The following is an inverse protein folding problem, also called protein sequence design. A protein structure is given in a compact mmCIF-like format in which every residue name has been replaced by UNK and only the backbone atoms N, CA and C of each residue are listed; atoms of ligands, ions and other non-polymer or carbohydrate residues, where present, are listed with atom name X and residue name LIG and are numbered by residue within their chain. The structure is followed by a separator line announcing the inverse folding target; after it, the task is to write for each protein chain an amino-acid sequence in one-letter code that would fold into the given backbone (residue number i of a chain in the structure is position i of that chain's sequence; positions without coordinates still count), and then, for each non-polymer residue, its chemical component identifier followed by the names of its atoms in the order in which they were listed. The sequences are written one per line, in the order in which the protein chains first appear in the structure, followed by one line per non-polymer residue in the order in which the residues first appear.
data_IF_824067301432
#
_entry.id   IF_824067301432
#
_cell.length_a   1.000
_cell.length_b   1.000
_cell.length_c   1.000
_cell.angle_alpha   90.00
_cell.angle_beta   90.00
_cell.angle_gamma   90.00
#
_symmetry.space_group_name_H-M   'P 1'
#
loop_
_entity.id
_entity.type
_entity.pdbx_description
1 polymer ?
#
# COMPACT_ATOMS: atom_id res chain seq x y z
N UNK A 1 -8.42 16.48 20.90
CA UNK A 1 -7.99 16.71 20.01
C UNK A 1 -6.33 17.40 20.60
N UNK A 2 -5.49 16.46 20.29
CA UNK A 2 -3.98 17.18 20.48
C UNK A 2 -3.77 17.77 18.49
N UNK A 3 -3.31 18.28 18.40
CA UNK A 3 -2.51 19.18 17.69
C UNK A 3 -0.90 18.31 17.34
N UNK A 4 -0.78 17.16 16.77
CA UNK A 4 0.60 16.98 16.62
C UNK A 4 1.34 17.53 15.59
N UNK A 5 2.22 18.41 16.10
CA UNK A 5 3.36 18.80 15.62
C UNK A 5 4.45 17.78 14.73
N UNK A 6 4.02 17.23 13.26
CA UNK A 6 5.19 17.00 12.87
C UNK A 6 6.22 17.85 12.35
N UNK A 7 7.39 16.74 12.64
CA UNK A 7 8.87 17.35 12.41
C UNK A 7 8.85 17.89 11.11
N UNK A 8 8.80 19.24 11.00
CA UNK A 8 7.88 19.96 9.83
C UNK A 8 9.73 20.11 8.53
N UNK A 9 10.58 19.14 8.58
CA UNK A 9 12.20 19.51 7.67
C UNK A 9 11.91 18.77 6.58
N UNK A 10 10.68 18.06 6.41
CA UNK A 10 10.24 17.23 5.13
C UNK A 10 8.76 17.99 4.14
N UNK A 11 8.49 19.00 4.91
CA UNK A 11 7.37 19.40 3.83
C UNK A 11 6.75 20.63 3.43
N UNK A 12 6.19 20.32 2.13
CA UNK A 12 6.69 21.41 0.97
C UNK A 12 4.32 21.63 1.14
N UNK A 13 4.16 23.02 1.63
CA UNK A 13 2.91 23.43 2.02
C UNK A 13 2.88 24.79 0.84
N UNK A 14 1.87 24.82 0.05
CA UNK A 14 1.41 25.91 -1.03
C UNK A 14 0.21 26.63 -0.70
N UNK A 15 -0.28 27.64 -0.16
CA UNK A 15 -1.19 28.09 0.20
C UNK A 15 -2.35 27.46 1.03
N UNK A 16 -1.46 26.60 2.62
CA UNK A 16 -2.31 25.59 2.95
C UNK A 16 -2.77 24.84 2.91
N UNK A 17 -2.23 23.85 1.67
CA UNK A 17 -2.44 22.71 1.29
C UNK A 17 -1.19 21.99 1.20
N UNK A 18 -1.26 20.94 2.20
CA UNK A 18 0.06 19.92 2.41
C UNK A 18 -0.35 18.29 1.93
N UNK A 19 1.02 18.21 0.96
CA UNK A 19 0.84 16.64 0.08
C UNK A 19 1.87 15.61 0.76
N UNK A 20 1.84 14.35 1.30
CA UNK A 20 2.46 13.82 1.35
C UNK A 20 2.43 12.22 1.33
N UNK A 21 3.22 11.61 0.33
CA UNK A 21 3.79 10.32 0.59
C UNK A 21 3.65 9.77 2.37
N UNK A 22 2.19 9.09 3.05
CA UNK A 22 2.48 8.39 4.28
C UNK A 22 2.71 7.16 4.37
N UNK A 23 3.74 6.61 3.49
CA UNK A 23 4.82 5.78 3.94
C UNK A 23 5.87 5.52 4.38
N UNK A 24 6.47 4.60 4.59
CA UNK A 24 7.86 4.85 5.14
C UNK A 24 9.28 5.09 4.26
N UNK A 25 10.40 5.77 4.57
CA UNK A 25 11.14 6.31 3.44
C UNK A 25 11.78 5.11 2.70
N UNK A 26 11.34 3.99 3.07
CA UNK A 26 12.09 2.93 2.13
C UNK A 26 11.34 1.97 1.59
N UNK A 27 10.76 1.84 0.99
CA UNK A 27 9.75 0.58 0.00
C UNK A 27 10.52 -0.27 -0.61
N UNK A 28 10.47 -1.57 -0.40
CA UNK A 28 11.06 -2.73 -1.11
C UNK A 28 9.75 -3.76 -1.43
N UNK A 29 10.42 -3.79 -3.16
CA UNK A 29 9.54 -4.61 -4.14
C UNK A 29 10.66 -5.39 -4.64
N UNK A 30 9.99 -6.82 -4.24
CA UNK A 30 10.41 -8.29 -5.12
C UNK A 30 10.24 -7.91 -6.50
N UNK A 31 11.12 -7.97 -7.18
CA UNK A 31 11.20 -8.16 -8.55
C UNK A 31 10.66 -9.80 -9.11
N UNK A 32 9.43 -10.40 -9.55
CA UNK A 32 9.92 -11.33 -9.83
C UNK A 32 10.43 -12.65 -10.85
N UNK A 33 11.03 -13.31 -10.32
CA UNK A 33 11.61 -14.41 -11.50
C UNK A 33 11.18 -14.44 -12.91
N UNK A 34 11.71 -13.67 -13.43
CA UNK A 34 11.30 -13.21 -14.87
C UNK A 34 10.46 -14.29 -16.02
N UNK A 35 10.08 -15.66 -15.75
CA UNK A 35 9.24 -16.26 -16.76
C UNK A 35 7.88 -16.37 -16.81
N UNK A 36 7.24 -15.34 -16.51
CA UNK A 36 6.00 -14.88 -16.35
C UNK A 36 5.11 -13.73 -16.35
N UNK A 37 4.61 -13.35 -16.34
CA UNK A 37 3.69 -11.79 -16.38
C UNK A 37 2.96 -11.31 -15.28
N UNK A 38 4.67 -11.73 -14.14
CA UNK A 38 4.08 -11.69 -12.90
C UNK A 38 3.75 -10.00 -12.29
N UNK A 39 2.88 -9.62 -11.69
CA UNK A 39 2.07 -8.56 -11.46
C UNK A 39 2.43 -8.08 -9.72
N UNK A 40 3.41 -7.44 -9.58
CA UNK A 40 3.46 -6.47 -7.96
C UNK A 40 2.44 -5.97 -7.69
N UNK A 41 1.80 -5.99 -6.86
CA UNK A 41 0.98 -4.36 -6.40
C UNK A 41 1.44 -4.04 -5.08
N UNK A 42 1.60 -2.80 -5.46
CA UNK A 42 2.46 -1.67 -4.76
C UNK A 42 1.06 -0.36 -4.01
N UNK A 43 0.69 -0.89 -2.91
CA UNK A 43 -0.32 0.47 -2.37
C UNK A 43 0.56 1.25 -1.76
N UNK A 44 0.41 2.71 -2.09
CA UNK A 44 1.11 3.77 -1.51
C UNK A 44 0.09 4.68 -0.80
N UNK A 45 -0.33 4.90 0.38
CA UNK A 45 -1.27 5.86 1.13
C UNK A 45 -0.28 7.22 0.96
N UNK A 46 -1.22 8.19 0.52
CA UNK A 46 -1.42 9.86 0.45
C UNK A 46 -2.37 10.17 1.43
N UNK A 47 -1.33 11.06 1.80
CA UNK A 47 -2.20 12.00 3.19
C UNK A 47 -2.48 13.84 2.33
N UNK A 48 -3.71 13.67 2.14
CA UNK A 48 -3.57 15.24 1.80
C UNK A 48 -4.28 16.62 2.74
N UNK A 49 -3.55 17.45 3.42
CA UNK A 49 -4.13 17.98 4.44
C UNK A 49 -4.31 19.48 3.86
N UNK A 50 -5.53 19.75 4.15
CA UNK A 50 -5.99 21.14 3.76
C UNK A 50 -5.85 22.29 4.82
N UNK A 51 -4.79 23.17 5.45
CA UNK A 51 -5.31 24.15 6.66
C UNK A 51 -5.42 25.18 5.94
N UNK A 52 -5.74 25.45 5.18
CA UNK A 52 -6.60 26.64 3.93
C UNK A 52 -7.62 26.98 4.96
N UNK A 53 -8.62 28.19 4.86
CA UNK A 53 -9.96 28.54 5.67
C UNK A 53 -10.84 27.98 4.49
N UNK A 54 -10.83 27.77 3.09
CA UNK A 54 -11.52 27.61 2.31
C UNK A 54 -11.49 25.67 2.15
N UNK A 55 -12.22 25.38 1.55
CA UNK A 55 -12.30 23.92 0.45
C UNK A 55 -11.57 24.04 -0.48
N UNK A 56 -10.68 23.12 -0.49
CA UNK A 56 -9.55 22.49 -1.75
C UNK A 56 -9.84 21.39 -2.42
N UNK A 57 -9.99 21.63 -3.82
CA UNK A 57 -10.86 20.79 -4.55
C UNK A 57 -9.16 20.01 -5.24
N UNK A 58 -9.75 18.79 -4.85
CA UNK A 58 -8.85 17.73 -5.38
C UNK A 58 -8.81 16.36 -6.72
N UNK A 59 -8.05 16.58 -7.52
CA UNK A 59 -8.51 15.67 -8.79
C UNK A 59 -7.52 14.47 -8.43
N UNK A 60 -7.91 13.16 -8.26
CA UNK A 60 -6.79 12.21 -8.48
C UNK A 60 -5.93 11.82 -10.07
N UNK A 61 -6.73 12.30 -10.95
CA UNK A 61 -5.93 12.55 -12.33
C UNK A 61 -5.04 13.68 -12.70
N UNK A 62 -5.05 14.55 -11.51
CA UNK A 62 -3.80 15.42 -11.44
C UNK A 62 -2.75 15.32 -10.85
N UNK A 63 -2.71 13.87 -9.94
CA UNK A 63 -1.45 13.75 -9.64
C UNK A 63 -0.96 12.72 -10.54
N UNK A 64 0.54 12.90 -10.57
CA UNK A 64 1.47 12.63 -11.36
C UNK A 64 2.65 11.79 -10.71
N UNK A 65 3.64 10.59 -11.06
CA UNK A 65 4.45 10.07 -10.20
C UNK A 65 5.75 11.38 -10.91
N UNK A 66 6.47 11.11 -10.35
CA UNK A 66 7.89 11.16 -10.78
C UNK A 66 9.58 10.67 -10.18
N UNK A 67 10.13 10.02 -11.01
CA UNK A 67 10.48 8.73 -10.12
C UNK A 67 12.41 9.16 -10.94
N UNK A 68 13.01 9.44 -9.65
CA UNK A 68 14.57 9.82 -9.72
C UNK A 68 15.18 7.99 -10.00
N UNK A 69 16.41 7.63 -10.82
CA UNK A 69 17.37 7.01 -11.07
C UNK A 69 18.64 7.22 -9.59
N UNK A 70 18.83 6.26 -8.89
CA UNK A 70 20.30 6.00 -8.24
C UNK A 70 21.67 7.40 -8.97
N UNK A 71 21.19 7.45 -11.03
CA UNK A 71 21.80 8.44 -10.93
C UNK A 71 21.88 10.05 -11.09
N UNK A 72 20.54 10.13 -10.15
CA UNK A 72 19.67 11.43 -10.45
C UNK A 72 19.10 12.16 -11.51
N UNK A 73 19.20 11.06 -12.67
CA UNK A 73 18.21 10.73 -14.23
C UNK A 73 16.85 11.04 -13.57
N UNK A 74 15.57 11.99 -13.72
CA UNK A 74 14.40 11.64 -13.70
C UNK A 74 14.06 10.85 -14.75
N UNK A 75 13.29 9.81 -14.39
CA UNK A 75 12.80 8.72 -15.55
C UNK A 75 11.11 9.00 -15.89
N UNK A 76 11.12 9.88 -16.71
CA UNK A 76 9.77 10.75 -17.23
C UNK A 76 8.93 9.41 -17.18
N UNK A 77 7.58 9.04 -17.04
CA UNK A 77 6.73 8.39 -17.15
C UNK A 77 5.47 8.80 -18.30
N UNK A 78 5.93 8.26 -19.17
CA UNK A 78 5.43 8.72 -20.57
C UNK A 78 4.19 8.27 -20.40
N UNK A 79 2.96 9.04 -20.79
CA UNK A 79 1.37 8.96 -20.30
C UNK A 79 0.79 8.66 -21.62
N UNK A 80 0.82 7.60 -21.49
CA UNK A 80 -0.63 6.92 -22.91
C UNK A 80 -1.76 7.45 -22.18
N UNK A 81 -2.06 8.47 -22.84
CA UNK A 81 -3.23 9.29 -22.74
C UNK A 81 -4.03 8.21 -23.75
N UNK A 82 -5.07 7.70 -23.15
CA UNK A 82 -5.90 7.11 -24.08
C UNK A 82 -7.37 8.01 -23.90
N UNK A 83 -7.53 7.58 -25.41
CA UNK A 83 -7.94 8.95 -25.92
C UNK A 83 -9.61 9.64 -25.60
N UNK A 84 -9.44 10.63 -25.64
CA UNK A 84 -10.50 12.15 -25.45
C UNK A 84 -11.42 11.59 -24.28
N UNK A 85 -11.50 11.34 -23.51
CA UNK A 85 -11.67 10.99 -21.67
C UNK A 85 -12.09 13.05 -21.27
N UNK A 86 -13.11 12.96 -21.50
CA UNK A 86 -13.37 14.39 -20.76
C UNK A 86 -13.50 14.15 -18.59
N UNK A 87 -12.45 14.76 -18.38
CA UNK A 87 -12.69 14.29 -16.83
C UNK A 87 -14.08 14.21 -16.22
N UNK A 88 -13.97 12.83 -15.58
CA UNK A 88 -15.51 12.24 -15.05
C UNK A 88 -15.61 13.44 -13.63
N UNK A 89 -16.24 14.68 -13.78
CA UNK A 89 -16.48 15.09 -12.08
C UNK A 89 -17.11 13.95 -10.91
N UNK A 90 -17.17 12.97 -10.95
CA UNK A 90 -16.87 11.62 -10.37
C UNK A 90 -15.83 11.44 -9.62
N UNK A 91 -13.84 12.00 -10.60
CA UNK A 91 -13.24 11.80 -9.69
C UNK A 91 -12.55 12.96 -8.70
N UNK A 92 -13.17 14.10 -8.79
CA UNK A 92 -13.23 15.04 -8.04
C UNK A 92 -13.88 15.63 -6.69
N UNK A 93 -13.10 15.54 -5.11
CA UNK A 93 -13.35 15.64 -4.19
C UNK A 93 -13.07 17.11 -3.85
N UNK A 94 -13.96 18.16 -2.96
CA UNK A 94 -13.49 19.01 -2.37
C UNK A 94 -13.16 18.44 -0.52
N UNK A 95 -11.85 18.78 -0.61
CA UNK A 95 -11.07 18.72 1.08
C UNK A 95 -11.61 19.55 1.89
N UNK A 96 -12.44 19.56 2.61
CA UNK A 96 -12.83 20.79 3.83
C UNK A 96 -11.57 21.64 4.32
N UNK A 97 -11.88 22.47 5.01
CA UNK A 97 -10.58 23.22 6.08
C UNK A 97 -10.18 22.56 7.30
N UNK A 98 -9.32 22.17 7.42
CA UNK A 98 -8.94 21.30 8.43
C UNK A 98 -9.61 20.25 8.59
N UNK A 99 -9.57 19.68 7.27
CA UNK A 99 -9.42 18.30 6.51
C UNK A 99 -8.23 17.59 6.34
N UNK A 100 -8.16 16.22 6.70
CA UNK A 100 -7.37 15.22 5.58
C UNK A 100 -8.20 14.35 4.57
N UNK A 101 -7.53 14.65 3.56
CA UNK A 101 -8.39 13.24 3.13
C UNK A 101 -7.02 11.82 2.87
N UNK A 102 -7.18 10.82 2.83
CA UNK A 102 -6.50 9.60 2.39
C UNK A 102 -6.72 9.23 1.19
N UNK A 103 -5.59 9.00 0.61
CA UNK A 103 -5.90 8.60 -1.04
C UNK A 103 -5.07 7.32 -1.22
N UNK A 104 -5.31 6.51 -1.69
CA UNK A 104 -4.57 5.20 -2.03
C UNK A 104 -4.05 5.33 -3.31
N UNK A 105 -3.04 5.11 -4.14
CA UNK A 105 -1.85 4.73 -5.16
C UNK A 105 -1.89 3.37 -5.08
N UNK A 106 -2.87 2.56 -5.40
CA UNK A 106 -2.65 1.12 -5.87
C UNK A 106 -1.56 1.13 -7.17
N UNK A 107 -0.44 0.92 -7.48
CA UNK A 107 0.87 0.21 -8.28
C UNK A 107 0.28 -1.08 -8.75
N UNK A 108 0.42 -1.57 -10.18
CA UNK A 108 0.82 -2.43 -10.55
C UNK A 108 1.73 -2.59 -11.32
N UNK A 109 3.10 -2.98 -10.66
CA UNK A 109 4.47 -3.31 -11.57
C UNK A 109 4.22 -4.76 -12.41
N UNK A 110 4.27 -4.62 -13.56
CA UNK A 110 4.23 -5.67 -14.57
C UNK A 110 6.06 -5.86 -14.88
N UNK A 111 6.10 -6.80 -15.84
CA UNK A 111 7.42 -7.06 -16.45
C UNK A 111 7.22 -7.73 -17.99
N UNK A 112 7.29 -7.00 -18.72
CA UNK A 112 7.18 -7.15 -20.57
C UNK A 112 8.85 -7.17 -21.25
N UNK A 113 8.88 -8.35 -21.90
CA UNK A 113 9.88 -7.88 -22.36
C UNK A 113 11.06 -7.62 -22.21
N UNK A 114 11.65 -7.91 -20.64
CA UNK A 114 12.43 -7.31 -19.89
C UNK A 114 12.12 -5.80 -19.90
N UNK A 115 11.01 -5.15 -19.69
CA UNK A 115 10.72 -3.87 -19.40
C UNK A 115 9.46 -4.19 -18.08
N UNK A 116 9.83 -2.75 -16.91
CA UNK A 116 9.12 -3.10 -16.54
C UNK A 116 7.85 -2.00 -16.01
N UNK A 117 6.67 -1.98 -15.97
CA UNK A 117 5.80 -1.16 -16.33
C UNK A 117 5.16 -1.27 -15.48
N UNK A 118 4.91 0.08 -14.84
CA UNK A 118 4.36 0.44 -13.69
C UNK A 118 2.99 1.55 -13.98
N UNK A 119 1.75 0.15 -14.29
CA UNK A 119 0.52 0.75 -14.09
C UNK A 119 0.30 0.97 -12.92
N UNK A 120 -0.93 2.46 -12.58
CA UNK A 120 -1.60 2.43 -11.82
C UNK A 120 -2.74 3.09 -11.27
N UNK A 121 -3.31 3.02 -10.12
CA UNK A 121 -4.94 3.50 -10.43
C UNK A 121 -5.35 4.13 -8.93
N UNK A 122 -5.19 4.84 -8.81
CA UNK A 122 -5.69 6.29 -7.72
C UNK A 122 -7.01 5.87 -7.13
N UNK A 123 -7.54 5.28 -5.88
CA UNK A 123 -8.54 5.10 -5.27
C UNK A 123 -8.31 5.92 -4.06
N UNK A 124 -9.71 6.71 -3.95
CA UNK A 124 -9.77 7.23 -2.50
C UNK A 124 -10.71 6.03 -1.42
N UNK A 125 -10.64 6.25 -0.44
CA UNK A 125 -11.06 5.65 0.73
C UNK A 125 -12.96 5.80 0.55
N UNK A 126 -13.92 6.06 -0.40
CA UNK A 126 -14.95 5.89 -0.76
C UNK A 126 -15.16 5.71 -1.98
N UNK A 127 -14.66 5.53 -3.17
CA UNK A 127 -14.99 5.18 -4.14
C UNK A 127 -13.84 4.48 -5.22
N UNK A 128 -14.19 3.18 -5.72
CA UNK A 128 -13.09 2.39 -6.54
C UNK A 128 -13.83 3.44 -7.58
N UNK A 129 -13.34 4.53 -8.09
CA UNK A 129 -12.92 4.60 -9.93
C UNK A 129 -12.82 3.54 -10.63
N UNK A 130 -13.40 2.52 -10.87
CA UNK A 130 -12.90 1.00 -12.05
C UNK A 130 -12.17 2.00 -13.30
N UNK A 131 -12.54 2.96 -13.61
CA UNK A 131 -11.86 3.56 -14.11
C UNK A 131 -10.24 3.66 -14.59
N UNK A 132 -9.73 2.48 -14.71
CA UNK A 132 -8.18 2.42 -14.86
C UNK A 132 -7.30 3.15 -16.05
N UNK A 133 -7.55 4.43 -16.33
CA UNK A 133 -7.47 4.84 -17.26
C UNK A 133 -6.22 6.19 -17.12
N UNK A 134 -5.56 5.87 -15.51
CA UNK A 134 -4.08 6.43 -15.84
C UNK A 134 -3.06 5.30 -15.91
N UNK A 135 -2.61 4.68 -16.98
CA UNK A 135 -1.54 3.92 -17.18
C UNK A 135 -0.34 4.74 -17.69
N UNK A 136 0.58 4.84 -16.40
CA UNK A 136 2.47 5.20 -17.47
C UNK A 136 3.04 4.31 -17.51
N UNK A 137 4.17 4.46 -18.50
CA UNK A 137 4.73 3.65 -18.82
C UNK A 137 6.29 3.99 -18.33
N UNK A 138 7.15 3.43 -18.01
CA UNK A 138 8.45 4.06 -17.74
C UNK A 138 9.16 2.99 -18.43
N UNK A 139 10.30 3.30 -18.74
CA UNK A 139 11.54 3.19 -20.02
C UNK A 139 12.23 2.17 -18.12
N UNK A 140 12.66 1.26 -19.75
CA UNK A 140 13.51 -0.02 -18.74
C UNK A 140 14.35 1.02 -17.67
N UNK A 141 13.92 0.44 -16.59
CA UNK A 141 14.68 0.67 -15.25
C UNK A 141 15.49 -1.12 -14.63
N UNK A 142 16.84 -0.73 -14.05
CA UNK A 142 16.94 -1.94 -13.37
C UNK A 142 17.28 -2.54 -11.87
N UNK A 143 17.50 -3.24 -11.40
CA UNK A 143 17.50 -3.80 -9.74
C UNK A 143 18.39 -2.02 -9.41
N UNK A 144 18.04 -2.09 -8.31
CA UNK A 144 18.45 -0.82 -7.96
C UNK A 144 17.66 -0.21 -6.96
N UNK A 145 18.23 1.07 -6.20
CA UNK A 145 17.20 1.81 -5.33
C UNK A 145 16.90 3.36 -6.34
N UNK A 146 15.02 4.00 -6.22
CA UNK A 146 15.34 4.94 -6.96
C UNK A 146 14.16 5.89 -6.08
N UNK A 147 14.34 7.05 -6.38
CA UNK A 147 13.62 7.80 -5.60
C UNK A 147 12.12 8.23 -5.94
N UNK A 148 11.10 7.99 -5.34
CA UNK A 148 9.30 8.25 -5.82
C UNK A 148 9.08 9.65 -4.79
N UNK A 149 8.75 10.49 -6.06
CA UNK A 149 7.50 11.60 -5.32
C UNK A 149 6.11 11.36 -6.24
N UNK A 150 5.66 12.10 -5.85
CA UNK A 150 4.22 12.65 -6.48
C UNK A 150 4.30 14.57 -6.93
N UNK A 151 3.40 14.48 -8.05
CA UNK A 151 3.42 16.07 -8.32
C UNK A 151 1.79 16.27 -8.51
N UNK A 152 1.70 17.21 -7.88
CA UNK A 152 -0.32 17.17 -8.28
C UNK A 152 -0.20 18.72 -8.90
N UNK A 153 -0.43 18.73 -9.60
CA UNK A 153 -1.30 19.77 -10.96
C UNK A 153 -2.18 20.56 -10.29
N UNK A 154 -2.41 21.52 -9.57
CA UNK A 154 -3.77 21.76 -9.62
C UNK A 154 -4.88 22.85 -10.80
N UNK A 155 -5.92 22.53 -10.93
CA UNK A 155 -6.29 23.05 -12.09
C UNK A 155 -6.90 24.50 -11.53
N UNK A 156 -6.72 25.64 -12.25
CA UNK A 156 -7.10 26.33 -11.83
C UNK A 156 -8.74 27.41 -12.32
N UNK A 157 -9.24 27.96 -11.79
CA UNK A 157 -10.08 28.91 -12.30
C UNK A 157 -11.73 27.93 -11.92
N UNK A 158 -12.63 28.18 -11.90
CA UNK A 158 -14.16 27.65 -11.33
C UNK A 158 -14.35 26.30 -11.82
N UNK A 159 -14.35 25.31 -11.02
CA UNK A 159 -14.62 23.80 -10.61
C UNK A 159 -15.48 23.27 -9.98
N UNK A 160 -16.14 22.37 -10.79
CA UNK A 160 -17.51 21.50 -9.76
C UNK A 160 -16.65 20.38 -9.33
N UNK A 161 -16.56 20.07 -8.08
CA UNK A 161 -16.42 19.33 -7.12
C UNK A 161 -17.84 17.97 -6.38
N UNK A 162 -17.39 17.48 -6.13
CA UNK A 162 -18.01 16.33 -5.35
C UNK A 162 -17.93 16.93 -3.70
N UNK A 163 -18.54 17.40 -2.96
CA UNK A 163 -19.03 17.39 -2.06
C UNK A 163 -18.64 16.12 -0.84
N UNK A 164 -17.67 15.86 0.02
CA UNK A 164 -17.51 14.78 0.30
C UNK A 164 -18.46 14.54 1.54
N UNK A 165 -19.16 15.37 2.27
CA UNK A 165 -20.06 15.33 3.33
C UNK A 165 -21.83 15.28 2.95
N UNK A 166 -21.71 15.98 1.55
CA UNK A 166 -22.93 15.72 1.05
C UNK A 166 -23.50 14.61 -0.11
N UNK A 167 -22.23 14.69 -0.79
CA UNK A 167 -22.10 13.81 -2.25
C UNK A 167 -22.71 15.06 -3.16
N UNK A 168 -23.18 16.17 -2.87
CA UNK A 168 -23.80 17.23 -3.82
C UNK A 168 -22.45 17.58 -4.55
N UNK A 169 -22.63 18.16 -5.97
CA UNK A 169 -21.73 18.83 -6.59
C UNK A 169 -21.87 20.52 -6.35
N UNK A 170 -20.58 20.66 -6.28
CA UNK A 170 -20.29 22.11 -5.65
C UNK A 170 -19.52 23.27 -6.38
N UNK A 171 -19.46 23.94 -6.38
CA UNK A 171 -18.46 25.57 -7.57
C UNK A 171 -17.57 25.63 -6.33
N UNK A 172 -16.24 25.63 -6.92
CA UNK A 172 -15.02 25.86 -5.72
C UNK A 172 -14.17 26.79 -6.86
N UNK A 173 -13.77 27.78 -6.25
CA UNK A 173 -12.60 28.71 -6.71
C UNK A 173 -11.18 28.28 -6.54
N UNK A 174 -10.25 27.52 -7.51
CA UNK A 174 -9.01 27.57 -7.43
C UNK A 174 -8.19 28.61 -7.67
N UNK A 175 -7.31 29.33 -6.80
CA UNK A 175 -5.99 29.41 -7.86
C UNK A 175 -4.77 29.22 -7.33
N UNK A 176 -4.59 28.32 -7.25
CA UNK A 176 -3.26 27.70 -6.78
C UNK A 176 -2.97 27.42 -8.56
N UNK A 177 -1.49 28.53 -8.73
CA UNK A 177 -0.77 28.19 -10.06
C UNK A 177 0.33 27.68 -9.97
N UNK A 178 1.15 27.13 -8.74
CA UNK A 178 1.98 26.19 -8.26
C UNK A 178 1.75 24.43 -7.82
N UNK A 179 2.37 23.66 -8.98
CA UNK A 179 2.44 22.42 -8.44
C UNK A 179 2.86 22.04 -7.04
N UNK A 180 2.17 20.98 -6.19
CA UNK A 180 1.92 20.72 -5.02
C UNK A 180 2.90 18.84 -4.67
N UNK A 181 3.69 19.02 -4.60
CA UNK A 181 5.27 18.04 -4.49
C UNK A 181 5.25 17.16 -3.23
N UNK A 182 5.30 16.00 -3.25
CA UNK A 182 5.39 14.86 -2.17
C UNK A 182 6.96 15.39 -1.91
N UNK A 183 7.56 15.03 -0.70
CA UNK A 183 9.27 14.58 -0.44
C UNK A 183 9.19 13.31 -1.43
N UNK A 184 10.30 12.54 -2.24
CA UNK A 184 11.18 11.70 -2.15
C UNK A 184 11.04 10.09 -0.93
N UNK A 185 10.65 9.34 -1.62
CA UNK A 185 10.57 7.89 -0.42
C UNK A 185 11.32 7.13 -1.45
N UNK A 186 12.39 6.54 -0.69
CA UNK A 186 12.90 4.86 -1.73
C UNK A 186 12.40 4.24 -2.20
N UNK A 187 12.31 4.28 -3.20
CA UNK A 187 12.05 2.19 -4.08
C UNK A 187 12.59 1.70 -4.42
N UNK A 188 12.87 0.60 -3.33
CA UNK A 188 14.32 -0.77 -3.79
C UNK A 188 13.43 -1.79 -4.54
N UNK A 189 14.01 -1.92 -5.53
CA UNK A 189 13.96 -3.19 -6.54
C UNK A 189 15.03 -4.35 -6.05
N UNK A 190 14.22 -5.38 -5.39
CA UNK A 190 15.46 -6.57 -4.87
C UNK A 190 15.03 -7.49 -5.42
N UNK A 191 15.62 -8.66 -5.84
CA UNK A 191 15.50 -9.91 -6.11
C UNK A 191 15.18 -10.87 -4.77
N UNK A 192 14.86 -12.37 -5.17
CA UNK A 192 14.22 -13.11 -4.71
C UNK A 192 15.59 -13.48 -3.77
N UNK A 193 15.79 -13.99 -2.94
CA UNK A 193 17.34 -14.82 -2.00
C UNK A 193 17.01 -16.23 -2.89
N UNK A 194 18.17 -16.06 -3.88
CA UNK A 194 18.45 -17.23 -4.89
C UNK A 194 17.63 -19.01 -4.38
N UNK A 195 18.12 -18.88 -3.02
CA UNK A 195 17.69 -20.13 -2.39
C UNK A 195 16.42 -20.39 -1.80
N UNK A 196 15.47 -19.20 -1.78
CA UNK A 196 14.20 -19.54 -1.40
C UNK A 196 12.86 -18.12 -1.97
N UNK A 197 12.63 -18.42 -2.95
CA UNK A 197 11.27 -17.98 -3.49
C UNK A 197 10.57 -16.71 -2.81
N UNK A 198 10.28 -17.75 -1.55
CA UNK A 198 9.54 -16.68 -0.55
C UNK A 198 10.11 -15.50 0.27
N UNK A 199 11.16 -15.50 0.37
CA UNK A 199 11.70 -14.44 0.84
C UNK A 199 12.56 -13.62 -0.03
N UNK A 200 12.86 -11.94 0.59
CA UNK A 200 13.89 -11.04 0.48
C UNK A 200 14.55 -10.37 1.47
N UNK A 201 15.78 -10.15 0.95
CA UNK A 201 16.51 -9.58 1.61
C UNK A 201 17.40 -7.61 1.58
N UNK A 202 16.92 -7.51 2.51
CA UNK A 202 17.56 -5.78 2.42
C UNK A 202 18.45 -5.56 3.59
N UNK A 203 19.72 -4.55 2.98
CA UNK A 203 20.43 -4.42 4.01
C UNK A 203 20.85 -5.41 5.26
N UNK A 204 21.05 -6.94 4.76
CA UNK A 204 21.53 -7.97 5.77
C UNK A 204 19.82 -8.51 6.47
N UNK A 205 18.83 -7.62 6.58
CA UNK A 205 17.55 -8.23 7.21
C UNK A 205 16.70 -9.31 6.14
N UNK A 206 16.26 -10.31 6.10
CA UNK A 206 15.86 -10.91 5.83
C UNK A 206 14.48 -11.05 5.41
N UNK A 207 13.26 -10.68 4.99
CA UNK A 207 12.13 -10.60 5.22
C UNK A 207 11.62 -12.45 4.13
N UNK A 208 10.25 -13.35 4.82
CA UNK A 208 9.98 -14.38 4.61
C UNK A 208 8.32 -14.50 4.82
N UNK A 209 7.71 -14.39 3.61
CA UNK A 209 5.71 -15.21 3.71
C UNK A 209 5.84 -16.40 4.17
N UNK A 210 5.41 -17.09 5.47
CA UNK A 210 5.65 -18.04 6.15
C UNK A 210 4.10 -18.31 6.08
N UNK A 211 3.52 -19.23 5.32
CA UNK A 211 2.08 -20.50 5.05
C UNK A 211 2.20 -21.85 5.89
N UNK A 212 2.03 -21.98 7.35
CA UNK A 212 2.68 -23.36 7.40
C UNK A 212 1.54 -24.28 6.57
N UNK A 213 0.26 -24.46 6.27
CA UNK A 213 -0.64 -24.85 5.75
C UNK A 213 -1.47 -24.21 4.48
N UNK A 214 -0.65 -25.06 3.44
CA UNK A 214 -1.03 -24.16 2.10
C UNK A 214 -2.78 -24.55 1.39
N UNK A 215 -3.18 -25.70 2.02
CA UNK A 215 -4.00 -26.51 1.48
C UNK A 215 -5.29 -26.16 2.59
N UNK A 216 -5.79 -25.00 2.21
CA UNK A 216 -7.34 -24.96 3.59
C UNK A 216 -8.46 -25.36 3.06
N UNK A 217 -8.54 -26.30 3.76
CA UNK A 217 -9.96 -27.04 3.87
C UNK A 217 -11.54 -26.00 4.17
N UNK A 218 -12.09 -25.76 3.21
CA UNK A 218 -13.54 -25.13 3.87
C UNK A 218 -14.78 -26.21 3.92
N UNK A 219 -15.36 -26.03 4.99
CA UNK A 219 -16.80 -26.88 5.80
C UNK A 219 -17.68 -25.38 4.59
N UNK A 220 -18.53 -26.09 3.71
CA UNK A 220 -19.86 -25.18 3.22
C UNK A 220 -20.91 -25.45 3.49
N UNK A 221 -21.18 -26.23 4.51
CA UNK A 221 -22.48 -27.26 5.22
C UNK A 221 -23.16 -25.86 5.46
N UNK A 222 -22.53 -24.83 6.08
CA UNK A 222 -23.35 -24.05 6.87
C UNK A 222 -22.84 -22.31 5.75
N UNK A 223 -23.38 -21.19 5.10
CA UNK A 223 -23.51 -20.19 4.81
C UNK A 223 -22.67 -19.45 6.56
N UNK A 224 -22.56 -19.52 7.61
CA UNK A 224 -22.48 -19.27 8.79
C UNK A 224 -21.30 -19.95 9.15
N UNK A 225 -20.71 -20.80 9.14
CA UNK A 225 -19.63 -21.58 9.71
C UNK A 225 -18.48 -20.76 9.35
N UNK A 226 -17.67 -20.40 9.88
CA UNK A 226 -16.19 -20.00 9.87
C UNK A 226 -15.08 -21.34 9.71
N UNK A 227 -14.76 -21.36 8.96
CA UNK A 227 -13.62 -22.68 8.89
C UNK A 227 -12.85 -22.47 10.05
N UNK A 228 -11.70 -23.68 9.63
CA UNK A 228 -11.03 -23.68 11.09
C UNK A 228 -9.90 -22.56 10.33
N UNK A 229 -9.47 -21.50 11.37
CA UNK A 229 -8.14 -20.47 11.64
C UNK A 229 -7.00 -21.08 11.04
N UNK A 230 -6.12 -20.65 10.09
CA UNK A 230 -4.99 -20.99 9.50
C UNK A 230 -4.18 -19.69 9.88
N UNK A 231 -2.86 -19.93 10.41
CA UNK A 231 -1.42 -19.30 10.73
C UNK A 231 -1.15 -18.68 9.39
N UNK A 232 -0.76 -17.35 9.08
CA UNK A 232 -0.12 -16.97 7.86
C UNK A 232 0.56 -15.86 8.73
N UNK A 233 2.09 -15.86 8.01
CA UNK A 233 3.04 -15.01 9.30
C UNK A 233 4.12 -14.42 8.40
N UNK A 234 5.01 -13.76 8.80
CA UNK A 234 6.22 -13.07 8.53
C UNK A 234 7.57 -13.74 8.93
N UNK A 235 8.63 -13.91 8.54
CA UNK A 235 9.19 -14.43 9.24
C UNK A 235 10.89 -13.43 9.00
N UNK A 236 10.92 -12.34 10.34
CA UNK A 236 12.19 -11.50 9.54
C UNK A 236 13.77 -12.29 10.43
N UNK A 237 14.41 -12.70 9.52
CA UNK A 237 15.56 -12.96 10.50
C UNK A 237 16.81 -11.52 9.68
N UNK A 238 17.56 -11.08 11.07
CA UNK A 238 18.57 -10.66 10.85
C UNK A 238 20.22 -10.68 10.69
N UNK A 239 20.31 -10.36 9.37
CA UNK A 239 21.41 -11.09 8.95
C UNK A 239 22.41 -10.02 9.29
N UNK A 240 22.19 -9.13 9.57
CA UNK A 240 22.97 -7.74 9.68
C UNK A 240 24.29 -7.55 10.82
N UNK A 241 25.06 -6.97 11.04
CA UNK A 241 26.03 -7.11 12.05
C UNK A 241 25.22 -6.43 13.68
N UNK A 242 24.47 -5.51 13.37
CA UNK A 242 23.73 -4.39 14.59
C UNK A 242 22.00 -5.28 14.71
N UNK A 243 21.80 -5.07 16.13
CA UNK A 243 20.56 -5.71 16.17
C UNK A 243 19.47 -4.67 16.00
N UNK A 244 18.29 -5.07 15.74
CA UNK A 244 17.34 -4.19 15.49
C UNK A 244 16.25 -5.17 15.90
N UNK A 245 14.82 -3.65 15.91
CA UNK A 245 13.70 -4.01 16.78
C UNK A 245 12.65 -3.90 15.23
N UNK A 246 11.51 -4.77 15.39
CA UNK A 246 10.67 -5.15 14.32
C UNK A 246 9.28 -4.85 15.49
N UNK A 247 8.19 -4.20 14.72
CA UNK A 247 7.13 -4.05 15.50
C UNK A 247 6.11 -5.07 14.88
N UNK A 248 5.43 -5.66 16.03
CA UNK A 248 3.97 -6.46 15.33
C UNK A 248 3.13 -5.78 15.10
N UNK A 249 2.62 -4.96 16.03
CA UNK A 249 1.26 -4.17 15.95
C UNK A 249 0.78 -3.43 14.16
N UNK A 250 -0.13 -4.09 13.53
CA UNK A 250 -0.48 -3.37 12.93
C UNK A 250 0.54 -2.97 11.58
N UNK A 251 1.58 -4.24 11.39
CA UNK A 251 2.66 -4.21 10.91
C UNK A 251 2.86 -5.17 9.44
N UNK A 252 1.54 -5.77 9.52
CA UNK A 252 1.56 -7.06 8.41
C UNK A 252 0.10 -6.70 7.99
N UNK A 253 0.42 -6.43 6.20
CA UNK A 253 -0.46 -6.42 5.70
C UNK A 253 -0.88 -7.31 4.43
N UNK A 254 -1.78 -7.90 4.53
CA UNK A 254 -2.16 -8.99 3.57
C UNK A 254 -2.42 -9.00 1.74
N UNK A 255 -1.61 -9.21 0.89
CA UNK A 255 -2.16 -9.18 -0.22
C UNK A 255 -2.59 -10.39 -1.21
N UNK A 256 -3.75 -10.48 -1.73
CA UNK A 256 -4.53 -11.91 -2.33
C UNK A 256 -4.67 -11.53 -3.90
N UNK A 257 -4.12 -12.30 -4.61
CA UNK A 257 -4.08 -12.22 -6.02
C UNK A 257 -4.87 -13.54 -6.31
N UNK A 258 -5.92 -13.48 -6.97
CA UNK A 258 -6.79 -14.49 -7.78
C UNK A 258 -6.23 -14.76 -9.03
N UNK A 259 -6.10 -15.71 -9.62
CA UNK A 259 -6.40 -16.89 -10.52
C UNK A 259 -6.08 -16.04 -12.13
N UNK A 260 -6.42 -14.38 -11.74
CA UNK A 260 -6.61 -13.48 -13.38
C UNK A 260 -5.29 -12.68 -13.11
N UNK A 261 -4.75 -12.60 -11.98
CA UNK A 261 -3.57 -11.95 -11.28
C UNK A 261 -4.30 -10.51 -10.90
N UNK A 262 -5.50 -10.53 -10.39
CA UNK A 262 -6.15 -9.18 -10.09
C UNK A 262 -5.94 -9.23 -8.91
N UNK A 263 -6.04 -8.38 -7.91
CA UNK A 263 -5.72 -8.04 -6.47
C UNK A 263 -7.28 -7.92 -5.86
N UNK A 264 -7.11 -9.04 -4.66
CA UNK A 264 -8.81 -9.45 -4.66
C UNK A 264 -8.64 -8.33 -3.44
N UNK A 265 -10.01 -7.52 -3.23
CA UNK A 265 -10.57 -7.22 -1.93
C UNK A 265 -9.85 -6.19 -1.21
N UNK A 266 -8.63 -5.51 -2.22
CA UNK A 266 -8.49 -4.01 -1.39
C UNK A 266 -9.73 -2.86 -0.97
N UNK A 267 -10.97 -3.61 -0.89
CA UNK A 267 -12.16 -2.56 -0.52
C UNK A 267 -11.93 -2.14 0.64
N UNK A 268 -11.36 -1.00 0.79
CA UNK A 268 -11.08 -0.40 1.75
C UNK A 268 -10.20 -0.88 2.61
N UNK A 269 -9.17 -0.47 3.12
CA UNK A 269 -8.74 0.44 4.52
C UNK A 269 -8.82 -1.18 5.56
N UNK A 270 -8.43 -2.79 5.53
CA UNK A 270 -7.93 -3.36 6.72
C UNK A 270 -7.21 -2.67 7.24
N UNK A 271 -7.66 -2.20 8.31
CA UNK A 271 -6.63 -1.23 9.67
C UNK A 271 -7.13 -1.84 10.89
N UNK A 272 -6.38 -1.09 11.71
CA UNK A 272 -7.08 -1.33 13.04
C UNK A 272 -7.82 -0.11 13.46
N UNK A 273 -8.91 -0.69 13.58
CA UNK A 273 -10.36 0.49 14.18
C UNK A 273 -10.23 0.42 15.36
N UNK A 274 -8.80 -0.21 16.30
CA UNK A 274 -8.52 0.60 17.45
C UNK A 274 -8.18 1.51 17.74
N UNK A 275 -8.29 2.21 18.47
CA UNK A 275 -8.09 3.51 19.60
C UNK A 275 -6.76 2.94 20.32
N UNK A 276 -5.86 1.98 20.23
CA UNK A 276 -5.42 1.33 21.22
C UNK A 276 -3.97 1.30 20.39
N UNK A 277 -3.20 2.19 20.47
CA UNK A 277 -1.02 2.02 20.31
C UNK A 277 -0.77 0.66 20.67
N UNK A 278 0.03 0.68 19.76
CA UNK A 278 0.78 -0.54 19.81
C UNK A 278 1.80 -0.32 21.34
N UNK A 279 2.46 -1.18 21.78
CA UNK A 279 2.96 -1.17 23.87
C UNK A 279 4.49 -1.37 22.92
N UNK A 280 4.87 -0.93 23.94
CA UNK A 280 6.59 -2.22 24.38
C UNK A 280 7.00 -3.36 23.96
N UNK A 281 6.10 -4.18 24.56
CA UNK A 281 5.91 -5.84 24.07
C UNK A 281 5.76 -6.10 22.83
N UNK A 282 5.59 -5.06 22.02
CA UNK A 282 5.05 -5.18 20.66
C UNK A 282 5.96 -5.13 19.99
N UNK A 283 7.25 -4.53 20.08
CA UNK A 283 8.45 -4.23 19.68
C UNK A 283 9.61 -5.38 20.03
N UNK A 284 10.31 -5.92 18.61
CA UNK A 284 11.08 -7.39 19.23
C UNK A 284 12.35 -7.19 18.62
N UNK A 285 13.44 -6.94 19.31
CA UNK A 285 14.80 -6.98 19.27
C UNK A 285 15.37 -8.20 18.97
N UNK A 286 15.72 -8.23 17.25
CA UNK A 286 16.37 -8.97 16.92
C UNK A 286 17.64 -9.06 16.72
N UNK A 287 18.56 -9.76 17.44
CA UNK A 287 20.34 -9.54 17.40
C UNK A 287 20.57 -10.25 16.31
N UNK A 288 21.57 -10.06 15.65
CA UNK A 288 22.55 -10.98 14.46
C UNK A 288 22.60 -12.17 14.70
N UNK A 289 22.11 -12.73 13.45
CA UNK A 289 21.40 -13.58 13.11
C UNK A 289 20.35 -15.02 13.83
N UNK A 290 19.72 -14.07 14.94
CA UNK A 290 18.59 -14.33 15.34
C UNK A 290 17.39 -14.07 14.22
N UNK A 291 16.27 -14.66 14.91
CA UNK A 291 14.64 -14.41 13.78
C UNK A 291 13.79 -14.23 14.74
N UNK A 292 12.81 -13.64 14.40
CA UNK A 292 11.61 -13.13 14.90
C UNK A 292 9.98 -13.70 14.05
N UNK A 293 9.34 -14.52 14.57
CA UNK A 293 8.19 -14.95 13.69
C UNK A 293 6.72 -13.83 13.94
N UNK A 294 6.31 -12.93 13.24
CA UNK A 294 4.61 -12.55 13.39
C UNK A 294 4.05 -13.15 12.83
N UNK A 295 2.61 -13.93 13.71
CA UNK A 295 1.65 -14.78 13.06
C UNK A 295 0.48 -14.37 13.21
N UNK A 296 -0.31 -13.94 11.97
CA UNK A 296 -1.77 -13.53 12.34
C UNK A 296 -2.52 -14.75 12.15
N UNK A 297 -3.76 -14.65 12.54
CA UNK A 297 -5.04 -16.29 12.14
C UNK A 297 -5.88 -15.04 11.34
N UNK A 298 -6.02 -16.34 10.11
CA UNK A 298 -6.91 -16.13 8.79
C UNK A 298 -7.99 -16.91 9.25
N UNK A 299 -9.16 -16.90 8.19
CA UNK A 299 -10.16 -17.71 8.25
C UNK A 299 -10.93 -17.45 6.98
N UNK A 300 -11.68 -18.10 6.65
CA UNK A 300 -12.97 -18.30 5.19
C UNK A 300 -14.03 -18.35 6.07
N UNK A 301 -15.03 -16.99 5.08
CA UNK A 301 -16.28 -17.02 5.49
C UNK A 301 -17.17 -17.17 4.66
N UNK A 302 -18.28 -17.82 4.38
CA UNK A 302 -19.16 -18.27 3.14
C UNK A 302 -20.17 -17.09 2.84
N UNK A 303 -20.47 -16.37 2.04
CA UNK A 303 -21.43 -15.12 1.55
C UNK A 303 -22.62 -15.80 1.17
N UNK A 304 -23.83 -15.07 1.64
CA UNK A 304 -24.66 -15.17 0.37
C UNK A 304 -25.31 -15.18 -0.91
N UNK A 305 -24.15 -14.83 -1.55
CA UNK A 305 -24.05 -14.73 -3.25
C UNK A 305 -23.20 -16.40 -3.65
N UNK A 306 -22.96 -16.95 -2.54
CA UNK A 306 -21.71 -17.83 -2.69
C UNK A 306 -20.33 -18.14 -3.16
N UNK A 307 -20.12 -16.73 -2.66
CA UNK A 307 -18.39 -16.27 -2.99
C UNK A 307 -17.86 -16.61 -1.41
N UNK A 308 -16.51 -16.57 -1.50
CA UNK A 308 -16.06 -16.62 -0.16
C UNK A 308 -15.25 -15.34 0.26
N UNK A 309 -14.92 -14.84 1.66
CA UNK A 309 -14.11 -13.85 2.27
C UNK A 309 -12.94 -14.65 3.32
N UNK A 310 -11.67 -14.06 2.88
CA UNK A 310 -10.81 -14.09 3.41
C UNK A 310 -10.90 -13.02 4.42
N UNK A 311 -10.73 -13.37 6.13
CA UNK A 311 -10.82 -12.54 6.83
C UNK A 311 -9.21 -12.78 7.32
N UNK A 312 -8.55 -11.99 7.41
CA UNK A 312 -7.09 -11.72 8.22
C UNK A 312 -7.31 -10.92 9.22
N UNK A 313 -6.87 -11.35 10.63
CA UNK A 313 -7.51 -10.93 11.80
C UNK A 313 -5.95 -9.90 11.98
N UNK A 314 -5.54 -8.48 12.13
CA UNK A 314 -5.00 -7.83 12.62
C UNK A 314 -4.30 -8.28 14.07
N UNK A 315 -2.96 -7.92 14.21
CA UNK A 315 -2.23 -7.60 15.57
C UNK A 315 -2.58 -6.74 16.16
N UNK A 316 -3.89 -5.72 15.72
CA UNK A 316 -4.05 -4.92 16.49
C UNK A 316 -5.67 -6.00 16.67
N UNK A 317 -6.64 -4.23 16.88
CA UNK A 317 -8.40 -4.45 16.81
C UNK A 317 -8.86 -4.64 15.83
N UNK A 318 -8.04 -4.65 14.65
CA UNK A 318 -8.09 -4.79 12.50
C UNK A 318 -8.58 -6.08 12.08
N UNK A 319 -8.60 -5.51 11.59
CA UNK A 319 -8.56 -7.33 10.44
C UNK A 319 -8.87 -6.83 8.68
N UNK A 320 -8.46 -7.43 8.26
CA UNK A 320 -8.69 -7.64 6.36
C UNK A 320 -9.75 -8.78 5.75
N UNK A 321 -10.66 -7.31 5.34
CA UNK A 321 -11.84 -8.40 4.43
C UNK A 321 -10.97 -8.42 2.52
N UNK A 322 -10.69 -9.60 2.76
CA UNK A 322 -10.50 -10.15 1.04
C UNK A 322 -11.43 -10.52 0.49
N UNK A 323 -12.39 -10.29 -0.36
CA UNK A 323 -13.65 -10.38 -1.13
C UNK A 323 -13.99 -11.36 -1.92
N UNK A 324 -14.51 -11.60 -2.67
CA UNK A 324 -14.71 -12.03 -3.93
C UNK A 324 -14.44 -13.56 -4.56
N UNK A 325 -13.61 -14.55 -3.25
CA UNK A 325 -12.90 -15.75 -3.50
C UNK A 325 -13.98 -16.75 -3.91
N UNK A 326 -13.36 -17.94 -4.70
CA UNK A 326 -13.93 -19.09 -5.11
C UNK A 326 -12.74 -20.28 -4.63
N UNK A 327 -13.21 -21.37 -4.47
CA UNK A 327 -12.10 -22.44 -4.04
C UNK A 327 -11.29 -22.37 -5.59
N UNK A 328 -10.18 -22.66 -5.87
CA UNK A 328 -8.69 -22.26 -6.36
C UNK A 328 -7.59 -22.11 -6.05
N UNK A 329 -6.63 -21.78 -6.87
CA UNK A 329 -5.56 -21.46 -5.97
C UNK A 329 -4.93 -20.17 -6.61
N UNK A 330 -4.76 -19.46 -5.18
CA UNK A 330 -4.03 -17.86 -4.88
C UNK A 330 -2.56 -17.81 -4.49
N UNK A 331 -2.15 -16.46 -4.78
CA UNK A 331 -1.35 -16.35 -4.64
C UNK A 331 -1.36 -15.19 -2.81
N UNK A 332 -0.77 -15.42 -2.24
CA UNK A 332 -0.51 -15.07 -0.61
C UNK A 332 0.76 -14.02 -0.75
N UNK A 333 1.01 -12.78 -0.72
CA UNK A 333 1.65 -11.70 -0.28
C UNK A 333 2.32 -11.12 1.09
N UNK A 334 2.70 -11.27 2.11
CA UNK A 334 2.72 -10.25 3.35
C UNK A 334 3.34 -8.87 3.19
N UNK A 335 3.20 -8.00 3.45
CA UNK A 335 3.70 -7.15 3.57
C UNK A 335 4.25 -6.47 4.77
N UNK A 336 5.29 -6.64 5.45
CA UNK A 336 5.96 -5.81 6.45
C UNK A 336 5.77 -4.44 6.41
N UNK A 337 5.48 -3.03 7.36
CA UNK A 337 5.25 -2.14 7.18
C UNK A 337 5.72 -1.43 8.51
N UNK A 338 6.74 -0.79 9.02
CA UNK A 338 7.25 -0.58 9.95
C UNK A 338 6.10 1.06 10.17
N UNK A 339 5.55 1.05 11.68
CA UNK A 339 5.41 2.24 12.01
C UNK A 339 5.52 3.57 11.78
N UNK A 340 5.52 4.41 10.68
CA UNK A 340 6.26 5.62 11.03
C UNK A 340 6.23 6.44 12.34
N UNK A 341 5.23 6.02 12.83
CA UNK A 341 5.08 7.31 14.54
C UNK A 341 4.72 6.20 15.53
N UNK A 342 5.83 5.85 16.12
CA UNK A 342 5.75 5.20 17.25
C UNK A 342 5.31 5.70 18.21
N UNK A 343 4.11 5.46 19.68
CA UNK A 343 3.60 5.93 20.53
C UNK A 343 4.48 6.88 21.69
N UNK A 344 5.32 6.59 21.77
CA UNK A 344 6.50 7.35 22.81
C UNK A 344 7.43 8.09 21.66
N UNK A 345 6.93 9.03 20.75
CA UNK A 345 7.85 9.67 20.21
C UNK A 345 9.22 9.45 20.04
N UNK A 346 9.26 8.18 19.51
CA UNK A 346 10.37 7.98 19.22
C UNK A 346 12.03 7.35 20.02
N UNK A 347 11.63 6.36 21.27
CA UNK A 347 12.22 5.88 22.02
C UNK A 347 13.42 4.53 21.83
N UNK A 348 13.34 4.20 19.98
CA UNK A 348 14.11 3.19 20.18
C UNK A 348 15.01 3.69 18.11
N UNK A 349 15.38 4.02 18.78
CA UNK A 349 16.50 4.19 17.83
C UNK A 349 17.00 3.20 16.82
N UNK A 350 16.82 1.37 17.42
CA UNK A 350 17.09 0.76 16.08
C UNK A 350 15.56 0.42 15.88
N UNK A 351 14.75 1.03 15.57
CA UNK A 351 13.54 0.62 14.99
C UNK A 351 14.22 0.36 13.40
N UNK A 352 13.86 -0.72 12.67
CA UNK A 352 13.31 -0.73 11.16
C UNK A 352 12.95 0.06 11.26
N UNK A 353 13.53 0.68 9.86
CA UNK A 353 12.59 1.83 9.04
C UNK A 353 12.13 1.54 7.62
N UNK A 354 11.16 0.69 7.33
CA UNK A 354 10.36 0.82 5.86
C UNK A 354 9.47 -0.04 5.66
N UNK A 355 9.48 -0.70 4.10
CA UNK A 355 7.93 -1.28 4.22
C UNK A 355 8.56 -2.48 3.25
N UNK A 356 8.50 -3.98 3.45
CA UNK A 356 9.54 -4.96 2.97
C UNK A 356 7.88 -5.84 2.03
N UNK A 357 7.82 -5.94 0.51
CA UNK A 357 6.77 -6.99 0.39
C UNK A 357 7.27 -8.39 -0.06
N UNK A 358 6.95 -9.35 0.65
CA UNK A 358 7.66 -10.46 0.42
C UNK A 358 7.34 -11.17 -1.02
N UNK A 359 7.86 -11.88 -1.70
CA UNK A 359 7.29 -12.52 -2.75
C UNK A 359 5.97 -13.33 -2.44
N UNK A 360 5.31 -13.53 -3.97
CA UNK A 360 4.05 -14.04 -3.30
C UNK A 360 3.83 -15.63 -3.17
N UNK A 361 3.30 -16.31 -2.23
CA UNK A 361 3.31 -17.63 -2.02
C UNK A 361 1.71 -18.35 -1.80
N UNK A 362 2.30 -19.40 -2.42
CA UNK A 362 0.95 -20.16 -3.35
C UNK A 362 0.14 -20.85 -2.42
N UNK A 363 -1.30 -21.12 -2.22
CA UNK A 363 -2.09 -21.30 -1.52
C UNK A 363 -3.36 -22.24 -2.25
N UNK A 364 -4.33 -22.82 -1.77
CA UNK A 364 -5.43 -23.58 -2.53
C UNK A 364 -6.57 -23.60 -1.74
N UNK A 365 -7.84 -22.98 -2.06
CA UNK A 365 -8.78 -23.55 -0.98
C UNK A 365 -9.51 -24.55 -2.03
N UNK A 366 -10.02 -25.47 -0.85
CA UNK A 366 -10.54 -26.66 -1.23
C UNK A 366 -11.79 -27.00 -0.06
N UNK A 367 -12.87 -27.75 -0.90
CA UNK A 367 -13.89 -28.53 -0.02
C UNK A 367 -13.51 -29.58 0.83
N UNK A 368 -14.20 -29.71 2.10
CA UNK A 368 -13.55 -30.28 2.87
C UNK A 368 -14.60 -31.98 2.51
#
# INVERSE_FOLDING_TARGET
MSSFELNDSNTFKVDGIHIEIWEPNLIVLPVPNTTENANISLQITICITNNALSSFPFFCDKLSPEILASSGQVIHPQKLINAQITPSIDNSIAIPSKKTLLCYLIAKLSIQNNLFQLQWNICTSFQFSTNTHHTWYLDTFQLGIYQLRLIYNSPSGELIVKDRQTGDNILLESYLIDPIITTFVNVQFVEPVETDRKAVEVNGIRFETIVPENIWRISLSNLFEVSPSVEIGIRITNNSSISERFCSYTTLIPVLLGENGLILGQQLGGGSTGWVGSKESDYHLVKPQESVTFFVTAHIEGRTDGLLNLIVNGTGYGYWSLEGLKLGIYQLQLTYRALTNPPDGGLFEDLWKGMVHTPFVEFCLIQS
#
